data_IF_944331657402
#
_entry.id   IF_944331657402
#
_cell.length_a   1.000
_cell.length_b   1.000
_cell.length_c   1.000
_cell.angle_alpha   90.00
_cell.angle_beta   90.00
_cell.angle_gamma   90.00
#
_symmetry.space_group_name_H-M   'P 1'
#
loop_
_entity.id
_entity.type
_entity.pdbx_description
1 polymer ?
#
# COMPACT_ATOMS: atom_id res chain seq x y z
N UNK A 1 -17.28 -14.09 -4.94
CA UNK A 1 -15.99 -13.39 -4.90
C UNK A 1 -16.39 -12.24 -5.57
N UNK A 2 -15.90 -11.00 -4.88
CA UNK A 2 -16.32 -9.45 -5.53
C UNK A 2 -15.76 -9.31 -6.82
N UNK A 3 -16.56 -9.05 -8.14
CA UNK A 3 -16.12 -8.77 -9.37
C UNK A 3 -15.09 -7.68 -9.01
N UNK A 4 -14.03 -7.69 -10.34
CA UNK A 4 -13.27 -6.62 -10.23
C UNK A 4 -14.04 -5.39 -10.23
N UNK A 5 -14.69 -5.10 -11.18
CA UNK A 5 -15.22 -3.70 -10.71
C UNK A 5 -15.87 -3.27 -9.34
N UNK A 6 -16.10 -4.00 -8.79
CA UNK A 6 -16.32 -4.04 -7.33
C UNK A 6 -15.39 -3.02 -6.17
N UNK A 7 -14.23 -3.93 -6.44
CA UNK A 7 -13.07 -3.91 -6.07
C UNK A 7 -12.49 -2.59 -6.08
N UNK A 8 -12.44 -2.38 -7.55
CA UNK A 8 -12.14 -0.80 -8.37
C UNK A 8 -12.96 0.19 -7.67
N UNK A 9 -14.33 0.01 -7.43
CA UNK A 9 -15.11 1.38 -7.18
C UNK A 9 -14.81 1.21 -5.45
N UNK A 10 -14.42 0.56 -5.08
CA UNK A 10 -14.09 0.49 -3.48
C UNK A 10 -12.64 1.39 -2.96
N UNK A 11 -11.73 1.15 -4.53
CA UNK A 11 -10.60 1.42 -4.07
C UNK A 11 -10.47 2.70 -4.11
N UNK A 12 -11.10 3.04 -5.69
CA UNK A 12 -11.49 4.19 -6.12
C UNK A 12 -12.19 5.34 -5.26
N UNK A 13 -13.02 5.21 -4.39
CA UNK A 13 -13.95 5.73 -3.24
C UNK A 13 -12.96 6.19 -2.30
N UNK A 14 -12.25 5.12 -1.76
CA UNK A 14 -10.70 4.85 -0.99
C UNK A 14 -9.98 6.39 -1.31
N UNK A 15 -9.43 5.88 -2.56
CA UNK A 15 -8.78 7.12 -2.84
C UNK A 15 -8.95 8.78 -3.18
N UNK A 16 -10.30 8.18 -3.47
CA UNK A 16 -11.06 10.04 -3.35
C UNK A 16 -11.45 10.91 -2.11
N UNK A 17 -11.94 9.72 -0.92
CA UNK A 17 -11.74 10.00 0.33
C UNK A 17 -10.26 10.71 0.33
N UNK A 18 -9.11 10.14 0.48
CA UNK A 18 -8.25 10.39 1.30
C UNK A 18 -7.80 11.54 -0.39
N UNK A 19 -7.99 11.85 -0.91
CA UNK A 19 -7.56 13.41 -1.46
C UNK A 19 -8.12 14.08 -1.66
N UNK A 20 -9.82 14.03 -0.62
CA UNK A 20 -10.36 15.58 -0.57
C UNK A 20 -10.36 15.66 0.86
N UNK A 21 -10.05 14.91 2.30
CA UNK A 21 -9.88 14.65 3.42
C UNK A 21 -8.06 14.53 3.84
N UNK A 22 -7.47 15.81 3.59
CA UNK A 22 -6.14 15.71 3.96
C UNK A 22 -5.46 14.54 5.39
N UNK A 23 -5.34 13.92 5.18
CA UNK A 23 -4.30 13.35 6.53
C UNK A 23 -3.32 13.92 7.23
N UNK A 24 -2.35 14.67 6.64
CA UNK A 24 -1.90 15.66 7.04
C UNK A 24 -2.11 16.60 7.94
N UNK A 25 -3.27 16.77 7.89
CA UNK A 25 -4.29 17.40 8.99
C UNK A 25 -4.96 16.33 10.29
N UNK A 26 -4.12 17.05 11.90
CA UNK A 26 -4.88 16.55 12.39
C UNK A 26 -6.02 16.15 12.94
N UNK A 27 -7.09 15.06 13.31
CA UNK A 27 -8.26 14.62 13.81
C UNK A 27 -8.75 13.96 12.52
N UNK A 28 -8.34 14.58 11.17
CA UNK A 28 -9.19 13.61 10.13
C UNK A 28 -9.15 12.43 9.82
N UNK A 29 -8.31 11.75 10.75
CA UNK A 29 -8.03 10.29 10.73
C UNK A 29 -7.88 9.97 12.35
N UNK A 30 -8.02 9.01 12.96
CA UNK A 30 -7.60 8.02 13.80
C UNK A 30 -6.20 7.88 14.11
N UNK A 31 -4.82 8.15 14.78
CA UNK A 31 -4.10 7.84 15.37
C UNK A 31 -3.84 6.41 14.58
N UNK A 32 -2.58 6.05 14.19
CA UNK A 32 -2.29 4.59 13.92
C UNK A 32 -2.14 3.34 15.57
N UNK A 33 -3.03 2.89 15.61
CA UNK A 33 -3.00 2.31 16.42
C UNK A 33 -1.85 1.18 17.11
N UNK A 34 -1.17 0.76 16.28
CA UNK A 34 0.19 0.17 16.08
C UNK A 34 1.02 1.00 16.98
N UNK A 35 1.21 2.00 16.49
CA UNK A 35 1.95 2.95 16.91
C UNK A 35 2.07 3.20 18.18
N UNK A 36 0.65 4.18 18.54
CA UNK A 36 0.17 4.17 19.69
C UNK A 36 0.42 3.02 20.84
N UNK A 37 0.26 2.21 20.31
CA UNK A 37 0.40 0.81 21.13
C UNK A 37 2.07 0.23 21.52
N UNK A 38 2.72 0.38 20.57
CA UNK A 38 3.97 -0.43 20.35
C UNK A 38 4.96 0.77 20.08
N UNK A 39 5.26 1.83 19.68
CA UNK A 39 5.86 3.31 19.69
C UNK A 39 6.92 2.88 18.33
N UNK A 40 6.17 1.35 17.64
CA UNK A 40 7.03 1.39 16.30
C UNK A 40 6.30 1.55 15.41
N UNK A 41 7.00 2.04 13.92
CA UNK A 41 5.98 2.18 12.79
C UNK A 41 5.78 0.15 12.09
N UNK A 42 4.35 0.51 11.56
CA UNK A 42 3.39 -1.17 11.41
C UNK A 42 4.38 -0.43 9.33
N UNK A 43 4.51 -1.92 8.62
CA UNK A 43 5.15 -1.71 6.89
C UNK A 43 4.19 -1.05 6.38
N UNK A 44 2.84 -0.49 7.14
CA UNK A 44 1.78 0.13 6.23
C UNK A 44 1.60 1.70 6.56
N UNK A 45 2.79 2.01 8.04
CA UNK A 45 2.69 3.08 8.12
C UNK A 45 3.10 4.36 7.10
N UNK A 46 2.56 5.56 7.18
CA UNK A 46 2.50 7.03 5.92
C UNK A 46 1.65 5.79 4.67
N UNK A 47 0.98 5.23 4.65
CA UNK A 47 0.20 4.64 3.21
C UNK A 47 -0.73 6.29 2.54
N UNK A 48 -1.57 6.33 3.70
CA UNK A 48 -2.62 6.90 3.59
C UNK A 48 -2.18 8.69 2.98
N UNK A 49 -1.01 9.09 3.66
CA UNK A 49 -0.09 10.41 3.54
C UNK A 49 0.33 9.96 1.94
N UNK A 50 0.73 8.88 1.88
CA UNK A 50 1.42 8.29 0.13
C UNK A 50 0.38 8.51 -0.71
N UNK A 51 -0.32 8.30 -0.21
CA UNK A 51 -1.84 7.79 -1.58
C UNK A 51 -2.20 9.84 -1.68
N UNK A 52 -2.54 10.17 -0.45
CA UNK A 52 -2.90 11.90 -0.80
C UNK A 52 -1.67 12.59 -1.50
N UNK A 53 -0.45 12.24 -1.04
CA UNK A 53 0.65 13.14 -1.99
C UNK A 53 0.76 12.55 -3.14
N UNK A 54 0.37 11.59 -3.87
CA UNK A 54 0.70 10.81 -5.67
C UNK A 54 -1.07 11.31 -5.84
N UNK A 55 -2.28 11.53 -5.28
CA UNK A 55 -3.47 12.27 -6.14
C UNK A 55 -3.16 13.95 -6.18
N UNK A 56 -2.04 14.41 -5.99
CA UNK A 56 -1.54 15.52 -6.04
C UNK A 56 -0.48 15.87 -6.72
N UNK A 57 0.19 14.82 -7.41
CA UNK A 57 1.21 14.56 -7.93
C UNK A 57 2.79 14.78 -7.38
N UNK A 58 2.80 14.60 -6.21
CA UNK A 58 3.64 15.27 -5.48
C UNK A 58 4.82 13.46 -5.09
N UNK A 59 5.13 13.28 -6.58
CA UNK A 59 6.11 11.63 -6.52
C UNK A 59 7.02 11.16 -5.48
N UNK A 60 8.02 12.83 -5.02
CA UNK A 60 8.91 12.47 -4.28
C UNK A 60 8.63 12.44 -2.54
N UNK A 61 7.57 13.10 -2.37
CA UNK A 61 6.98 12.98 -0.76
C UNK A 61 6.24 11.93 -0.89
N UNK A 62 5.55 11.19 -1.52
CA UNK A 62 5.09 9.87 -1.84
C UNK A 62 5.76 8.69 -1.76
N UNK A 63 7.50 8.68 -2.53
CA UNK A 63 7.71 7.95 -1.80
C UNK A 63 8.84 7.99 -1.03
N UNK A 64 9.23 9.34 0.12
CA UNK A 64 9.33 9.27 1.36
C UNK A 64 8.44 8.75 2.48
N UNK A 65 7.38 8.83 2.26
CA UNK A 65 6.14 8.13 3.48
C UNK A 65 6.16 6.88 3.30
N UNK A 66 6.03 6.27 1.92
CA UNK A 66 6.17 4.65 2.54
C UNK A 66 7.01 4.35 0.70
N UNK A 67 7.61 3.53 0.71
CA UNK A 67 8.80 3.34 0.05
C UNK A 67 8.80 1.65 -0.65
N UNK A 68 8.23 1.05 0.24
CA UNK A 68 8.24 -0.29 -0.10
C UNK A 68 6.40 -0.04 -0.48
N UNK A 69 5.63 0.11 -0.46
CA UNK A 69 4.42 0.81 -0.91
C UNK A 69 4.51 1.17 -2.39
N UNK A 70 4.78 2.44 -2.39
CA UNK A 70 5.15 2.97 -3.41
C UNK A 70 5.52 1.86 -4.64
N UNK A 71 6.54 1.12 -4.61
CA UNK A 71 7.55 0.19 -5.36
C UNK A 71 6.49 -0.85 -6.00
N UNK A 72 5.29 -1.05 -4.75
CA UNK A 72 4.37 -2.33 -5.18
C UNK A 72 2.95 -1.68 -5.86
N UNK A 73 3.11 -0.57 -6.25
CA UNK A 73 1.64 -0.08 -6.75
C UNK A 73 1.78 -0.80 -8.01
N UNK A 74 3.09 -0.49 -9.16
CA UNK A 74 2.74 -1.05 -10.17
C UNK A 74 2.62 -2.49 -10.30
N UNK A 75 2.79 -3.50 -9.36
CA UNK A 75 2.62 -4.96 -9.27
C UNK A 75 1.56 -4.86 -9.25
N UNK A 76 0.73 -4.32 -8.31
CA UNK A 76 -0.80 -3.87 -7.77
C UNK A 76 -1.24 -4.14 -9.17
N UNK A 77 -0.95 -3.06 -9.91
CA UNK A 77 -1.30 -2.66 -11.15
C UNK A 77 -1.61 -3.59 -11.96
N UNK A 78 -0.57 -4.51 -11.83
CA UNK A 78 -0.14 -5.63 -13.44
C UNK A 78 -1.30 -6.87 -13.00
N UNK A 79 -1.13 -7.28 -11.53
CA UNK A 79 -1.82 -8.02 -11.37
C UNK A 79 -3.35 -7.23 -11.39
N UNK A 80 -3.58 -6.28 -10.50
CA UNK A 80 -5.47 -5.97 -11.03
C UNK A 80 -5.77 -5.93 -12.55
N UNK A 81 -5.13 -5.62 -13.71
CA UNK A 81 -5.33 -5.72 -14.95
C UNK A 81 -5.92 -7.25 -15.09
N UNK A 82 -4.30 -7.94 -15.37
CA UNK A 82 -4.72 -9.20 -15.35
C UNK A 82 -5.75 -10.04 -14.99
N UNK A 83 -6.41 -9.88 -13.81
CA UNK A 83 -7.39 -10.28 -12.90
C UNK A 83 -8.69 -9.80 -14.05
N UNK A 84 -9.17 -8.46 -14.08
CA UNK A 84 -9.88 -7.94 -15.07
C UNK A 84 -9.85 -8.81 -16.44
N UNK A 85 -9.11 -8.87 -16.98
CA UNK A 85 -8.77 -9.78 -18.47
C UNK A 85 -9.08 -10.94 -18.24
N UNK A 86 -9.13 -11.45 -17.22
CA UNK A 86 -9.06 -13.36 -17.18
C UNK A 86 -10.74 -13.12 -16.79
N UNK A 87 -10.74 -12.42 -15.70
CA UNK A 87 -12.26 -12.45 -15.03
C UNK A 87 -13.37 -12.04 -16.38
N UNK A 88 -13.26 -11.07 -17.10
CA UNK A 88 -14.02 -10.83 -18.19
C UNK A 88 -14.07 -12.25 -19.55
N UNK A 89 -12.73 -13.00 -19.29
CA UNK A 89 -13.19 -14.48 -20.08
C UNK A 89 -13.46 -15.33 -19.59
N UNK A 90 -14.22 -15.55 -18.48
CA UNK A 90 -14.58 -16.38 -17.10
C UNK A 90 -13.41 -17.51 -17.12
N UNK A 91 -11.96 -17.13 -16.80
CA UNK A 91 -10.94 -17.95 -16.52
C UNK A 91 -10.69 -17.38 -15.10
N UNK A 92 -9.96 -18.44 -14.82
CA UNK A 92 -9.02 -18.42 -12.95
C UNK A 92 -7.76 -18.16 -13.44
N UNK A 93 -7.53 -16.79 -12.21
CA UNK A 93 -6.60 -16.24 -12.44
C UNK A 93 -5.28 -17.12 -12.05
N UNK A 94 -4.33 -17.72 -12.60
CA UNK A 94 -2.84 -18.05 -12.53
C UNK A 94 -1.74 -17.25 -12.51
N UNK A 95 -1.23 -17.82 -11.39
CA UNK A 95 0.07 -16.75 -11.82
C UNK A 95 1.04 -17.15 -10.44
N UNK A 96 1.94 -17.59 -11.24
CA UNK A 96 3.56 -17.57 -10.37
C UNK A 96 3.35 -16.88 -9.63
N UNK A 97 3.14 -15.45 -9.12
CA UNK A 97 3.15 -15.00 -8.47
C UNK A 97 2.19 -15.72 -6.71
N UNK A 98 1.61 -16.62 -7.19
CA UNK A 98 0.44 -16.94 -6.14
C UNK A 98 1.32 -18.20 -5.41
N UNK A 99 2.42 -18.87 -5.78
CA UNK A 99 3.22 -19.65 -5.70
C UNK A 99 3.30 -19.39 -3.89
N UNK A 100 3.80 -20.65 -3.51
CA UNK A 100 4.19 -20.15 -1.51
C UNK A 100 5.50 -20.02 -1.84
N UNK A 101 6.26 -20.13 -2.45
CA UNK A 101 7.91 -19.38 -1.93
C UNK A 101 8.13 -17.71 -2.53
N UNK A 102 7.01 -17.35 -3.35
CA UNK A 102 6.63 -16.06 -3.68
C UNK A 102 6.59 -15.89 -2.49
N UNK A 103 5.19 -15.94 -1.46
CA UNK A 103 4.80 -15.65 -0.58
C UNK A 103 5.93 -15.46 0.71
N UNK A 104 6.78 -16.57 0.61
CA UNK A 104 7.26 -16.24 2.05
C UNK A 104 8.48 -14.95 1.42
N UNK A 105 8.99 -15.18 0.28
CA UNK A 105 9.74 -14.16 -0.26
C UNK A 105 9.29 -12.74 0.06
N UNK A 106 7.99 -12.29 -0.26
CA UNK A 106 7.59 -11.12 -0.38
C UNK A 106 7.35 -10.90 1.27
N UNK A 107 6.66 -11.87 2.27
CA UNK A 107 6.61 -12.29 3.74
C UNK A 107 8.32 -11.06 4.43
N UNK A 108 9.07 -11.93 3.84
CA UNK A 108 10.74 -11.47 4.28
C UNK A 108 11.35 -10.11 4.00
N UNK A 109 10.37 -10.01 2.71
CA UNK A 109 10.82 -8.31 1.73
C UNK A 109 9.98 -7.34 3.12
N UNK A 110 8.45 -7.84 3.71
CA UNK A 110 7.79 -6.76 4.81
C UNK A 110 8.76 -6.79 5.71
N UNK A 111 8.92 -7.78 6.65
CA UNK A 111 9.65 -8.13 7.68
C UNK A 111 10.75 -7.62 7.93
N UNK A 112 11.75 -7.54 6.27
CA UNK A 112 13.07 -6.72 6.61
C UNK A 112 12.94 -5.22 6.61
N UNK A 113 11.88 -5.02 5.89
CA UNK A 113 11.30 -3.43 5.39
C UNK A 113 10.84 -2.88 7.23
N UNK A 114 10.22 -3.56 7.53
CA UNK A 114 9.94 -3.21 8.71
C UNK A 114 10.70 -3.03 10.40
N UNK A 115 11.41 -4.16 10.14
CA UNK A 115 12.58 -3.94 10.85
C UNK A 115 14.02 -2.79 10.40
N UNK A 116 14.08 -2.61 9.26
CA UNK A 116 14.61 -1.79 8.68
C UNK A 116 14.04 0.40 9.17
N UNK A 117 12.76 -0.14 8.85
CA UNK A 117 12.21 1.14 8.92
C UNK A 117 12.11 1.88 10.79
N UNK A 118 12.41 0.92 11.46
CA UNK A 118 12.79 0.88 12.72
C UNK A 118 14.02 1.21 13.47
N UNK A 119 14.85 1.15 12.34
CA UNK A 119 16.71 1.41 12.86
C UNK A 119 16.73 2.82 13.14
N UNK A 120 17.21 3.41 14.20
CA UNK A 120 17.98 4.62 14.47
C UNK A 120 18.56 5.62 13.54
N UNK A 121 19.41 4.75 12.67
CA UNK A 121 20.14 5.05 11.61
C UNK A 121 19.44 5.09 10.41
N UNK A 122 18.25 4.79 10.14
CA UNK A 122 17.19 4.65 8.93
C UNK A 122 16.01 5.46 8.96
N UNK A 123 16.18 6.84 9.21
CA UNK A 123 15.29 7.72 9.56
C UNK A 123 14.65 8.20 8.07
N UNK A 124 15.21 8.15 7.28
CA UNK A 124 15.04 8.26 6.01
C UNK A 124 13.71 7.33 5.40
N UNK A 125 13.24 6.15 6.13
CA UNK A 125 12.56 5.37 5.89
C UNK A 125 11.10 5.99 6.85
N UNK A 126 11.37 6.63 7.88
CA UNK A 126 9.87 6.78 8.70
C UNK A 126 9.39 8.12 8.21
N UNK A 127 8.13 7.64 8.49
CA UNK A 127 7.52 8.40 7.45
C UNK A 127 6.45 9.63 8.17
#
# INVERSE_FOLDING_TARGET
MLGPGVVLAVTAAGVAMVSVVDPHQPGHYPTCPFLALTGFYCPGCGAMRMVNSLTHGHLGAAFGLNPLLFLLLPVFAYLYGRWVVLSSRGEAMSSVLFRPWVAHVFLGVIVAYWILRNLPFAHALAP
#
